data_IF_489890260540
#
_entry.id   IF_489890260540
#
_cell.length_a   1.000
_cell.length_b   1.000
_cell.length_c   1.000
_cell.angle_alpha   90.00
_cell.angle_beta   90.00
_cell.angle_gamma   90.00
#
_symmetry.space_group_name_H-M   'P 1'
#
loop_
_entity.id
_entity.type
_entity.pdbx_description
1 polymer ?
#
# COMPACT_ATOMS: atom_id res chain seq x y z
N UNK A 1 8.60 10.64 -5.86
CA UNK A 1 8.06 9.07 -5.87
C UNK A 1 8.62 8.12 -4.97
N UNK A 2 7.03 7.24 -4.10
CA UNK A 2 8.10 6.37 -3.18
C UNK A 2 7.32 5.16 -3.87
N UNK A 3 8.19 3.94 -3.50
CA UNK A 3 7.71 2.60 -3.84
C UNK A 3 7.45 1.47 -2.60
N UNK A 4 6.56 1.15 -2.51
CA UNK A 4 5.60 0.61 -1.70
C UNK A 4 5.96 -0.67 -2.18
N UNK A 5 6.26 -1.75 -1.13
CA UNK A 5 6.90 -3.14 -1.04
C UNK A 5 5.78 -3.77 -0.06
N UNK A 6 5.20 -4.83 -0.18
CA UNK A 6 4.24 -5.47 0.81
C UNK A 6 4.62 -7.78 -0.16
N UNK A 7 3.92 -8.05 1.09
CA UNK A 7 4.13 -9.71 0.29
C UNK A 7 3.16 -9.74 -1.08
N UNK A 8 2.70 -8.88 -1.10
CA UNK A 8 1.43 -9.37 -2.55
C UNK A 8 2.34 -8.78 -3.56
N UNK A 9 2.48 -7.84 -3.49
CA UNK A 9 3.04 -6.76 -4.33
C UNK A 9 3.70 -5.33 -4.81
N UNK A 10 3.92 -4.50 -5.00
CA UNK A 10 4.51 -2.88 -5.70
C UNK A 10 4.14 -2.18 -6.26
N UNK A 11 3.95 -0.83 -5.68
CA UNK A 11 3.02 0.16 -6.03
C UNK A 11 4.22 1.40 -5.64
N UNK A 12 3.81 2.24 -6.95
CA UNK A 12 4.91 3.35 -7.44
C UNK A 12 3.53 4.22 -7.14
N UNK A 13 3.91 5.38 -6.60
CA UNK A 13 3.22 6.26 -6.56
C UNK A 13 4.07 7.99 -5.74
N UNK A 14 2.95 8.75 -5.71
CA UNK A 14 2.93 10.14 -4.83
C UNK A 14 2.65 10.21 -3.68
N UNK A 15 3.41 10.78 -2.72
CA UNK A 15 3.09 10.99 -1.39
C UNK A 15 2.62 11.96 -1.00
N UNK A 16 1.52 12.18 -0.55
CA UNK A 16 0.96 13.56 0.09
C UNK A 16 1.16 13.11 1.85
N UNK A 17 1.59 13.96 2.32
CA UNK A 17 1.81 14.45 4.02
C UNK A 17 0.29 14.82 4.48
N UNK A 18 0.12 13.96 5.44
CA UNK A 18 -1.44 14.69 6.22
C UNK A 18 -0.93 13.83 7.37
N UNK A 19 -2.07 14.80 8.09
CA UNK A 19 -2.35 13.93 9.64
C UNK A 19 -3.16 12.57 9.85
N UNK A 20 -1.93 11.48 10.25
CA UNK A 20 -2.38 10.25 9.94
C UNK A 20 -1.51 9.67 11.01
N UNK A 21 -1.99 8.64 11.87
CA UNK A 21 -1.02 7.76 13.14
C UNK A 21 0.51 7.86 12.43
N UNK A 22 1.10 7.99 13.14
CA UNK A 22 2.95 7.37 12.98
C UNK A 22 2.75 6.01 12.49
N UNK A 23 3.60 5.42 11.20
CA UNK A 23 3.64 4.26 10.55
C UNK A 23 2.47 3.28 9.83
N UNK A 24 1.69 4.62 9.64
CA UNK A 24 0.54 4.25 8.69
C UNK A 24 0.38 5.31 7.66
N UNK A 25 -0.17 3.98 6.65
CA UNK A 25 -0.41 4.94 4.96
C UNK A 25 -1.82 4.67 4.93
N UNK A 26 -2.12 5.64 3.57
CA UNK A 26 -3.67 5.53 3.31
C UNK A 26 -3.27 4.97 1.58
N UNK A 27 -3.96 4.44 0.84
CA UNK A 27 -4.13 4.39 -0.73
C UNK A 27 -5.56 4.41 -0.81
N UNK A 28 -5.59 5.12 -2.01
CA UNK A 28 -7.54 4.93 -2.53
C UNK A 28 -7.32 3.77 -3.01
N UNK A 29 -8.67 3.18 -3.34
CA UNK A 29 -9.28 2.14 -4.20
C UNK A 29 -9.42 2.46 -5.48
N UNK A 30 -9.22 1.74 -6.45
CA UNK A 30 -8.72 0.49 -6.70
C UNK A 30 -6.90 0.11 -6.39
N UNK A 31 -6.18 1.17 -6.55
CA UNK A 31 -4.90 1.46 -7.01
C UNK A 31 -3.99 0.59 -5.91
N UNK A 32 -4.24 0.65 -4.58
CA UNK A 32 -3.98 -0.22 -3.45
C UNK A 32 -4.02 -1.83 -3.33
N UNK A 33 -5.12 -2.25 -4.01
CA UNK A 33 -5.24 -3.67 -3.99
C UNK A 33 -4.09 -4.43 -4.60
N UNK A 34 -2.82 -3.95 -5.43
CA UNK A 34 -1.66 -5.03 -5.46
C UNK A 34 -0.99 -5.10 -4.70
N UNK A 35 -1.10 -4.07 -3.21
CA UNK A 35 -0.67 -4.75 -1.85
C UNK A 35 -0.99 -6.00 -0.79
N UNK A 36 -1.91 -6.16 -1.75
CA UNK A 36 -3.15 -6.90 -0.53
C UNK A 36 -3.03 -8.09 -1.07
N UNK A 37 -2.76 -9.36 0.18
CA UNK A 37 -3.43 -10.46 -0.23
C UNK A 37 -4.61 -11.02 -0.19
N UNK A 38 -4.63 -12.39 -1.30
CA UNK A 38 -5.91 -12.55 -1.05
C UNK A 38 -6.66 -13.73 0.33
N UNK A 39 -6.34 -13.00 1.40
CA UNK A 39 -7.04 -13.61 2.42
C UNK A 39 -8.53 -12.74 2.83
N UNK A 40 -9.14 -13.36 3.19
CA UNK A 40 -10.71 -12.81 3.55
C UNK A 40 -11.46 -13.45 5.22
N UNK A 41 -11.38 -12.86 6.04
CA UNK A 41 -11.79 -12.50 7.35
C UNK A 41 -12.80 -13.93 7.07
N UNK A 42 -12.34 -15.07 8.24
CA UNK A 42 -13.33 -16.19 7.95
C UNK A 42 -14.76 -15.98 8.76
N UNK A 43 -15.15 -14.98 9.20
CA UNK A 43 -16.49 -14.90 10.37
C UNK A 43 -17.62 -14.04 8.79
N UNK A 44 -17.06 -12.74 8.22
CA UNK A 44 -17.69 -12.26 7.67
C UNK A 44 -17.28 -12.20 6.23
N UNK A 45 -16.26 -12.79 5.94
CA UNK A 45 -15.82 -13.29 4.64
C UNK A 45 -15.80 -12.05 3.74
N UNK A 46 -14.87 -11.04 4.75
CA UNK A 46 -14.77 -9.37 3.84
C UNK A 46 -12.76 -9.77 3.64
N UNK A 47 -12.79 -9.27 2.45
CA UNK A 47 -11.51 -8.92 2.24
C UNK A 47 -10.67 -8.36 3.12
N UNK A 48 -9.62 -9.22 3.24
CA UNK A 48 -8.33 -7.81 4.56
C UNK A 48 -7.80 -6.80 3.79
N UNK A 49 -8.65 -5.97 3.80
CA UNK A 49 -8.06 -4.63 3.22
C UNK A 49 -7.01 -3.88 4.06
N UNK A 50 -6.31 -4.64 4.80
CA UNK A 50 -4.90 -4.62 5.22
C UNK A 50 -3.89 -5.03 5.03
N UNK A 51 -2.56 -4.35 4.29
CA UNK A 51 -1.17 -4.95 4.67
C UNK A 51 -0.47 -4.31 5.13
N UNK A 52 0.88 -5.20 5.64
CA UNK A 52 2.08 -4.75 6.00
C UNK A 52 3.02 -4.35 4.27
N UNK A 53 3.60 -3.31 4.40
CA UNK A 53 4.42 -2.68 3.53
C UNK A 53 6.06 -1.49 3.94
N UNK A 54 6.98 -1.69 3.14
CA UNK A 54 8.14 -1.14 3.32
C UNK A 54 8.08 -0.25 2.39
N UNK A 55 8.26 1.36 2.93
CA UNK A 55 8.32 2.45 2.12
C UNK A 55 9.58 2.80 1.67
N UNK A 56 10.37 3.24 0.14
CA UNK A 56 11.21 3.66 -0.32
C UNK A 56 11.30 4.70 -0.93
N UNK A 57 12.13 5.49 -1.11
CA UNK A 57 12.18 6.81 -2.05
C UNK A 57 12.11 5.34 -3.67
N UNK A 58 11.20 6.23 -4.63
CA UNK A 58 11.57 5.23 -5.91
C UNK A 58 12.69 5.70 -6.53
N UNK A 59 12.94 5.47 -7.66
CA UNK A 59 14.42 5.59 -8.33
C UNK A 59 14.13 6.86 -9.48
N UNK A 60 14.63 7.80 -9.36
CA UNK A 60 14.79 8.98 -10.05
C UNK A 60 14.50 8.29 -11.62
N UNK A 61 12.80 7.85 -12.10
CA UNK A 61 13.41 7.78 -13.70
C UNK A 61 13.87 8.83 -14.52
N UNK A 62 14.72 8.85 -14.97
CA UNK A 62 15.42 10.13 -15.68
C UNK A 62 14.50 10.80 -17.03
N UNK A 63 14.62 11.53 -17.16
CA UNK A 63 14.15 12.51 -18.35
C UNK A 63 14.54 12.28 -19.56
#
# INVERSE_FOLDING_TARGET
RVKLVSEAGEYVGRAVLVPLRLRTIQLHWPEGNVLLTRCYDPISCEPNYKAFATVTKAPETGT
#
